data_IF_076098385156
#
_entry.id   IF_076098385156
#
_cell.length_a   1.000
_cell.length_b   1.000
_cell.length_c   1.000
_cell.angle_alpha   90.00
_cell.angle_beta   90.00
_cell.angle_gamma   90.00
#
_symmetry.space_group_name_H-M   'P 1'
#
loop_
_entity.id
_entity.type
_entity.pdbx_description
1 polymer ?
#
# COMPACT_ATOMS: atom_id res chain seq x y z
N UNK A 1 -2.92 78.72 -7.79
CA UNK A 1 -2.55 77.79 -6.91
C UNK A 1 -3.50 76.17 -7.19
N UNK A 2 -3.08 75.60 -7.45
CA UNK A 2 -3.56 74.38 -7.20
C UNK A 2 -2.58 73.24 -8.12
N UNK A 3 -0.92 72.40 -7.18
CA UNK A 3 -0.57 71.76 -7.44
C UNK A 3 -1.30 70.35 -7.22
N UNK A 4 -1.11 69.10 -7.75
CA UNK A 4 -1.66 68.38 -8.18
C UNK A 4 -0.22 67.13 -7.77
N UNK A 5 -0.35 66.86 -6.51
CA UNK A 5 0.84 65.72 -6.45
C UNK A 5 0.30 63.68 -6.89
N UNK A 6 0.71 63.47 -7.97
CA UNK A 6 0.82 62.75 -8.00
C UNK A 6 1.21 61.51 -7.58
N UNK A 7 1.21 60.23 -6.26
CA UNK A 7 2.24 59.75 -5.60
C UNK A 7 2.46 58.63 -6.45
N UNK A 8 4.14 58.49 -6.89
CA UNK A 8 4.57 57.28 -7.44
C UNK A 8 4.54 56.05 -6.56
N UNK A 9 3.73 55.03 -6.46
CA UNK A 9 3.24 53.57 -6.21
C UNK A 9 4.75 53.21 -6.27
N UNK A 10 6.09 52.95 -5.68
CA UNK A 10 6.73 51.95 -5.34
C UNK A 10 6.44 50.57 -5.26
N UNK A 11 6.56 49.73 -6.46
CA UNK A 11 6.29 48.23 -6.76
C UNK A 11 7.93 47.99 -6.36
N UNK A 12 7.61 46.92 -4.91
CA UNK A 12 8.99 46.37 -4.34
C UNK A 12 8.78 44.74 -4.74
N UNK A 13 9.89 44.33 -5.24
CA UNK A 13 9.86 43.17 -6.21
C UNK A 13 10.00 41.85 -5.01
N UNK A 14 8.92 41.59 -4.70
CA UNK A 14 9.06 40.06 -3.97
C UNK A 14 9.81 38.97 -4.69
N UNK A 15 10.90 38.44 -3.82
CA UNK A 15 11.77 37.57 -4.62
C UNK A 15 10.95 36.14 -3.72
N UNK A 16 10.26 35.41 -4.66
CA UNK A 16 9.53 34.23 -4.00
C UNK A 16 10.96 33.17 -3.87
N UNK A 17 11.80 32.96 -2.91
CA UNK A 17 12.65 31.99 -2.12
C UNK A 17 11.87 30.90 -2.59
N UNK A 18 12.01 29.99 -4.10
CA UNK A 18 11.28 29.17 -4.08
C UNK A 18 12.16 27.59 -3.07
N UNK A 19 11.58 27.58 -1.85
CA UNK A 19 12.61 26.37 -1.65
C UNK A 19 11.60 24.89 -1.81
N UNK A 20 12.85 24.56 -3.13
CA UNK A 20 12.45 23.48 -2.77
C UNK A 20 12.37 22.42 -2.39
N UNK A 21 11.50 21.92 -1.44
CA UNK A 21 11.70 20.79 -0.68
C UNK A 21 11.71 19.70 -1.87
N UNK A 22 12.49 19.15 -1.53
CA UNK A 22 13.24 17.63 -2.15
C UNK A 22 11.87 16.83 -1.38
N UNK A 23 10.79 16.19 -1.48
CA UNK A 23 10.20 15.23 -0.87
C UNK A 23 10.66 14.19 -1.53
N UNK A 24 11.97 13.86 -0.87
CA UNK A 24 12.45 12.14 -1.42
C UNK A 24 11.74 11.59 0.17
N UNK A 25 11.63 10.35 -0.49
CA UNK A 25 11.22 9.58 0.33
C UNK A 25 11.41 9.23 1.69
N UNK A 26 11.05 9.81 2.58
CA UNK A 26 10.96 9.42 4.03
C UNK A 26 11.58 7.67 4.03
N UNK A 27 13.05 7.85 4.97
CA UNK A 27 12.91 6.58 5.90
C UNK A 27 11.50 5.94 6.19
N UNK A 28 10.92 5.55 5.71
CA UNK A 28 9.50 5.33 6.02
C UNK A 28 9.58 4.08 7.23
N UNK A 29 8.49 5.31 8.50
CA UNK A 29 8.10 4.57 9.59
C UNK A 29 7.76 2.92 9.35
N UNK A 30 8.72 2.11 10.17
CA UNK A 30 7.89 0.90 9.33
C UNK A 30 6.84 0.48 9.44
N UNK A 31 6.55 -0.28 8.24
CA UNK A 31 5.63 -0.83 7.62
C UNK A 31 5.17 -1.92 8.93
N UNK A 32 3.89 -1.92 9.52
CA UNK A 32 3.53 -3.09 10.54
C UNK A 32 3.21 -4.36 9.31
N UNK A 33 3.71 -5.78 10.01
CA UNK A 33 3.59 -6.80 8.92
C UNK A 33 1.39 -7.27 8.72
N UNK A 34 1.50 -7.33 7.72
CA UNK A 34 -0.50 -7.42 6.97
C UNK A 34 0.17 -9.33 7.83
N UNK A 35 -1.17 -9.53 8.40
CA UNK A 35 -1.95 -10.71 8.04
C UNK A 35 -3.20 -10.94 7.05
N UNK A 36 -2.56 -11.82 5.81
CA UNK A 36 -3.43 -12.14 4.80
C UNK A 36 -3.68 -13.96 4.53
N UNK A 37 -5.33 -13.91 4.19
CA UNK A 37 -5.86 -15.53 3.95
C UNK A 37 -5.42 -15.42 2.66
N UNK A 38 -6.34 -17.09 2.47
CA UNK A 38 -6.17 -17.01 1.13
C UNK A 38 -6.85 -18.98 1.08
N UNK A 39 -7.46 -19.36 0.31
CA UNK A 39 -7.34 -20.60 -0.28
C UNK A 39 -6.41 -21.78 -0.87
N UNK A 40 -6.11 -22.47 0.01
CA UNK A 40 -5.23 -23.31 -0.55
C UNK A 40 -4.65 -23.98 -1.87
N UNK A 41 -5.62 -24.34 -2.27
CA UNK A 41 -6.17 -24.72 -3.70
C UNK A 41 -5.63 -23.09 -4.84
N UNK A 42 -5.74 -22.11 -4.43
CA UNK A 42 -5.19 -21.01 -4.89
C UNK A 42 -3.73 -20.79 -4.92
N UNK A 43 -3.11 -20.86 -3.75
CA UNK A 43 -1.82 -20.94 -3.21
C UNK A 43 -0.84 -21.24 -4.27
N UNK A 44 -0.33 -20.32 -4.55
CA UNK A 44 1.15 -20.99 -5.86
C UNK A 44 2.43 -19.73 -5.38
N UNK A 45 3.79 -20.54 -5.88
CA UNK A 45 5.08 -19.95 -5.63
C UNK A 45 5.47 -19.69 -6.94
N UNK A 46 5.44 -18.75 -7.81
CA UNK A 46 6.23 -18.44 -8.70
C UNK A 46 7.05 -17.27 -9.20
N UNK A 47 8.58 -17.59 -9.79
CA UNK A 47 9.60 -16.19 -9.76
C UNK A 47 9.50 -15.43 -8.48
N UNK A 48 9.55 -16.70 -7.47
CA UNK A 48 9.71 -15.46 -5.77
C UNK A 48 8.61 -14.56 -5.85
N UNK A 49 7.55 -14.81 -6.20
CA UNK A 49 6.18 -14.37 -5.95
C UNK A 49 5.14 -15.33 -5.18
N UNK A 50 4.14 -14.94 -4.71
CA UNK A 50 3.46 -15.47 -3.62
C UNK A 50 1.50 -15.08 -4.71
N UNK A 51 1.18 -15.31 -5.35
CA UNK A 51 -0.14 -15.53 -6.28
C UNK A 51 -1.40 -16.58 -5.29
N UNK A 52 -2.05 -15.88 -4.71
CA UNK A 52 -3.56 -16.01 -4.19
C UNK A 52 -4.46 -15.11 -4.49
N UNK A 53 -5.35 -15.09 -4.11
CA UNK A 53 -6.98 -14.67 -3.52
C UNK A 53 -6.88 -14.11 -2.73
N UNK A 54 -5.35 -13.39 -2.31
CA UNK A 54 -5.39 -12.70 -0.80
C UNK A 54 -6.45 -12.04 0.06
N UNK A 55 -7.13 -12.09 1.22
CA UNK A 55 -7.65 -11.70 1.63
C UNK A 55 -7.74 -10.77 2.98
N UNK A 56 -7.89 -10.04 3.27
CA UNK A 56 -7.53 -9.15 4.97
C UNK A 56 -8.45 -9.70 6.08
N UNK A 57 -9.03 -10.81 5.67
CA UNK A 57 -10.25 -11.58 6.68
C UNK A 57 -10.36 -12.65 6.61
N UNK A 58 -10.63 -13.67 7.17
CA UNK A 58 -10.63 -15.40 7.32
C UNK A 58 -11.90 -15.67 6.07
N UNK A 59 -13.34 -15.13 6.55
CA UNK A 59 -14.33 -15.31 6.56
C UNK A 59 -14.63 -14.35 4.35
N UNK A 60 -13.70 -13.48 3.86
CA UNK A 60 -13.35 -13.09 2.94
C UNK A 60 -12.62 -13.91 1.63
N UNK A 61 -11.76 -14.54 2.35
CA UNK A 61 -10.88 -15.55 1.25
C UNK A 61 -11.62 -16.56 0.98
N UNK A 62 -13.18 -16.91 1.53
CA UNK A 62 -14.01 -18.05 0.90
C UNK A 62 -14.44 -17.25 -0.63
N UNK A 63 -15.00 -15.59 -1.08
CA UNK A 63 -15.69 -15.13 -1.61
C UNK A 63 -14.38 -14.75 -2.53
N UNK A 64 -13.35 -14.51 -2.44
CA UNK A 64 -12.73 -14.09 -3.45
C UNK A 64 -12.23 -14.90 -5.11
N UNK A 65 -12.85 -14.29 -5.86
CA UNK A 65 -12.63 -15.14 -7.17
C UNK A 65 -10.51 -14.96 -7.42
N UNK A 66 -10.71 -16.03 -8.04
CA UNK A 66 -8.89 -16.35 -8.40
C UNK A 66 -8.83 -15.46 -9.82
N UNK A 67 -8.28 -15.11 -10.00
CA UNK A 67 -6.70 -14.43 -9.51
C UNK A 67 -6.66 -13.20 -9.06
N UNK A 68 -6.31 -12.64 -7.38
CA UNK A 68 -6.81 -11.29 -7.70
C UNK A 68 -5.42 -10.04 -7.74
N UNK A 69 -5.64 -9.07 -7.96
CA UNK A 69 -4.51 -7.91 -8.36
C UNK A 69 -3.10 -8.03 -7.41
N UNK A 70 -3.56 -8.57 -5.94
CA UNK A 70 -2.61 -8.59 -5.25
C UNK A 70 -1.11 -9.16 -5.49
N UNK A 71 -0.14 -8.97 -5.66
CA UNK A 71 0.61 -9.96 -5.31
C UNK A 71 1.73 -9.41 -4.89
N UNK A 72 2.01 -10.94 -3.63
CA UNK A 72 3.14 -10.74 -2.16
C UNK A 72 4.65 -11.21 -3.03
N UNK A 73 5.45 -10.15 -2.69
CA UNK A 73 7.14 -10.91 -3.17
C UNK A 73 6.88 -12.25 -2.11
N UNK A 74 7.89 -13.63 -2.30
CA UNK A 74 8.49 -14.69 -1.16
C UNK A 74 9.35 -13.95 -0.35
N UNK A 75 10.06 -12.92 -0.26
CA UNK A 75 11.15 -12.32 0.53
C UNK A 75 10.11 -11.66 1.18
N UNK A 76 9.16 -11.22 1.26
CA UNK A 76 8.17 -10.32 2.10
C UNK A 76 7.47 -11.51 3.06
N UNK A 77 7.77 -13.03 3.29
CA UNK A 77 7.29 -13.47 4.07
C UNK A 77 8.11 -13.22 5.44
N UNK A 78 7.15 -13.58 6.47
CA UNK A 78 7.66 -13.66 7.03
C UNK A 78 7.26 -14.74 8.35
N UNK A 79 6.51 -15.58 8.01
CA UNK A 79 6.05 -17.31 8.40
C UNK A 79 5.65 -18.22 7.38
N UNK A 80 6.10 -19.33 7.85
CA UNK A 80 5.00 -20.34 6.18
C UNK A 80 3.39 -20.18 6.29
N UNK A 81 2.89 -20.34 4.80
CA UNK A 81 1.54 -20.51 4.89
C UNK A 81 0.99 -21.62 6.60
N UNK A 82 -0.32 -21.02 6.83
CA UNK A 82 -0.62 -22.23 8.24
C UNK A 82 -2.00 -22.62 7.63
N UNK A 83 -2.24 -23.14 7.56
CA UNK A 83 -3.91 -23.52 7.50
C UNK A 83 -4.66 -23.70 8.74
N UNK A 84 -5.72 -22.75 9.03
CA UNK A 84 -6.22 -22.11 9.76
C UNK A 84 -8.19 -22.44 9.58
N UNK A 85 -8.78 -23.13 8.67
CA UNK A 85 -9.70 -23.21 9.03
C UNK A 85 -10.16 -24.03 7.48
N UNK A 86 -11.38 -23.95 7.36
CA UNK A 86 -12.45 -24.09 5.89
C UNK A 86 -13.38 -23.52 5.67
N UNK A 87 -13.74 -23.37 4.49
CA UNK A 87 -14.59 -22.97 4.29
C UNK A 87 -16.30 -23.49 4.11
N UNK A 88 -17.45 -23.09 3.90
CA UNK A 88 -18.47 -23.92 3.92
C UNK A 88 -18.51 -24.93 3.06
N UNK A 89 -17.80 -24.71 1.99
CA UNK A 89 -17.50 -26.19 0.62
C UNK A 89 -16.43 -27.19 1.21
N UNK A 90 -15.97 -26.87 2.42
CA UNK A 90 -14.52 -27.81 2.92
C UNK A 90 -13.27 -27.36 1.86
N UNK A 91 -13.08 -26.14 1.38
CA UNK A 91 -11.72 -25.52 0.98
C UNK A 91 -11.18 -25.19 2.34
N UNK A 92 -9.70 -25.72 2.22
CA UNK A 92 -8.71 -25.09 3.17
C UNK A 92 -8.37 -23.83 2.86
N UNK A 93 -8.41 -23.00 4.24
CA UNK A 93 -8.15 -21.47 4.13
C UNK A 93 -6.26 -21.57 5.10
N UNK A 94 -5.74 -20.91 3.76
CA UNK A 94 -4.22 -20.14 4.89
C UNK A 94 -4.03 -18.98 5.19
N UNK A 95 -3.25 -18.94 6.30
CA UNK A 95 -2.70 -17.75 6.51
C UNK A 95 -1.09 -17.27 6.58
N UNK A 96 -1.03 -15.83 5.90
CA UNK A 96 0.17 -15.70 5.48
C UNK A 96 0.52 -14.32 6.61
N UNK A 97 1.53 -14.31 7.01
CA UNK A 97 2.18 -12.90 7.91
C UNK A 97 3.18 -12.26 6.80
N UNK A 98 3.12 -11.08 6.08
CA UNK A 98 3.78 -11.16 5.46
C UNK A 98 4.27 -8.95 5.46
N UNK A 99 5.48 -8.83 5.29
CA UNK A 99 5.14 -7.13 4.72
C UNK A 99 4.96 -6.59 3.27
#
# INVERSE_FOLDING_TARGET
MWQWLLATSLLVPVSFDTQTIIVGPQPGEGQSPYLSFCQQRFYEEEDGRLLCNWAVNFNYACFVSYPSNKVIQAGAKLSEPEVVGECDDGEPVIKLLHY
#
